data_IF_946836012338
#
_entry.id   IF_946836012338
#
_cell.length_a   1.000
_cell.length_b   1.000
_cell.length_c   1.000
_cell.angle_alpha   90.00
_cell.angle_beta   90.00
_cell.angle_gamma   90.00
#
_symmetry.space_group_name_H-M   'P 1'
#
loop_
_entity.id
_entity.type
_entity.pdbx_description
1 polymer ?
#
# COMPACT_ATOMS: atom_id res chain seq x y z
N UNK A 1 30.55 18.77 2.43
CA UNK A 1 31.68 17.90 2.60
C UNK A 1 31.26 16.86 4.02
N UNK A 2 30.30 16.18 3.49
CA UNK A 2 29.91 15.24 4.19
C UNK A 2 30.33 13.72 2.96
N UNK A 3 31.61 13.40 3.27
CA UNK A 3 31.74 11.79 2.67
C UNK A 3 31.45 10.68 3.68
N UNK A 4 30.99 9.38 2.89
CA UNK A 4 30.89 8.13 3.70
C UNK A 4 30.17 7.71 4.62
N UNK A 5 28.87 7.26 4.09
CA UNK A 5 28.28 6.11 4.71
C UNK A 5 27.42 5.41 3.44
N UNK A 6 28.04 4.87 2.35
CA UNK A 6 28.10 3.87 1.33
C UNK A 6 27.66 2.90 2.26
N UNK A 7 26.47 2.31 2.60
CA UNK A 7 25.98 1.05 3.12
C UNK A 7 26.83 0.38 2.04
N UNK A 8 27.79 -0.97 2.53
CA UNK A 8 28.28 -2.04 2.04
C UNK A 8 26.59 -3.26 1.33
N UNK A 9 26.41 -2.08 0.17
CA UNK A 9 25.34 -3.28 -0.56
C UNK A 9 25.73 -4.15 -1.26
N UNK A 10 25.85 -5.58 -0.94
CA UNK A 10 26.31 -6.81 -1.84
C UNK A 10 25.86 -6.42 -2.99
N UNK A 11 26.85 -6.43 -3.91
CA UNK A 11 26.18 -6.13 -5.17
C UNK A 11 26.60 -8.22 -6.68
N UNK A 12 25.21 -8.77 -5.53
CA UNK A 12 25.14 -10.06 -6.14
C UNK A 12 24.54 -9.95 -7.61
N UNK A 13 25.43 -10.70 -8.59
CA UNK A 13 24.75 -10.87 -9.82
C UNK A 13 23.15 -11.39 -9.86
N UNK A 14 22.38 -11.03 -10.97
CA UNK A 14 21.32 -11.85 -11.16
C UNK A 14 21.00 -13.51 -11.16
N UNK A 15 22.47 -14.25 -11.07
CA UNK A 15 22.51 -15.27 -11.58
C UNK A 15 22.55 -15.77 -10.15
N UNK A 16 23.80 -15.47 -9.23
CA UNK A 16 23.59 -15.60 -7.93
C UNK A 16 22.75 -15.00 -7.10
N UNK A 17 21.90 -13.99 -7.21
CA UNK A 17 20.58 -13.82 -6.54
C UNK A 17 19.19 -14.84 -7.19
N UNK A 18 19.34 -15.62 -7.79
CA UNK A 18 18.43 -16.74 -8.38
C UNK A 18 19.31 -18.35 -7.33
N UNK A 19 20.49 -18.05 -6.92
CA UNK A 19 21.00 -19.25 -6.55
C UNK A 19 21.59 -19.04 -5.17
N UNK A 20 21.07 -18.18 -4.54
CA UNK A 20 20.42 -17.77 -3.30
C UNK A 20 19.53 -19.15 -2.89
N UNK A 21 20.48 -19.35 -1.41
CA UNK A 21 19.96 -20.98 -0.47
C UNK A 21 18.40 -20.38 -0.32
N UNK A 22 17.55 -21.17 -0.62
CA UNK A 22 16.04 -21.23 -0.35
C UNK A 22 15.51 -20.45 -1.54
N UNK A 23 15.49 -19.81 -2.28
CA UNK A 23 15.30 -19.53 -3.72
C UNK A 23 15.06 -20.78 -4.81
N UNK A 24 13.87 -20.97 -5.38
CA UNK A 24 13.75 -22.31 -6.29
C UNK A 24 14.04 -22.37 -7.07
N UNK A 25 15.12 -23.41 -7.78
CA UNK A 25 15.66 -23.38 -8.55
C UNK A 25 15.40 -23.46 -10.02
N UNK A 26 14.17 -24.24 -10.02
CA UNK A 26 12.96 -24.13 -11.33
C UNK A 26 11.96 -23.63 -11.69
N UNK A 27 12.18 -22.25 -10.77
CA UNK A 27 11.11 -21.42 -10.48
C UNK A 27 9.94 -21.45 -10.07
N UNK A 28 8.60 -20.54 -10.34
CA UNK A 28 7.73 -20.89 -9.65
C UNK A 28 6.90 -22.19 -10.01
N UNK A 29 6.07 -22.41 -9.47
CA UNK A 29 5.19 -23.67 -9.79
C UNK A 29 4.26 -23.10 -10.67
N UNK A 30 4.06 -23.84 -11.78
CA UNK A 30 3.17 -23.65 -12.72
C UNK A 30 1.70 -23.14 -12.35
N UNK A 31 1.38 -24.13 -11.07
CA UNK A 31 0.22 -24.20 -10.73
C UNK A 31 -0.52 -22.44 -9.76
N UNK A 32 0.76 -21.69 -9.61
CA UNK A 32 0.81 -20.90 -9.38
C UNK A 32 0.79 -19.05 -10.11
N UNK A 33 0.31 -20.11 -11.35
CA UNK A 33 0.79 -18.88 -12.99
C UNK A 33 -0.92 -18.30 -12.36
N UNK A 34 -0.71 -16.91 -12.82
CA UNK A 34 -1.58 -15.75 -12.65
C UNK A 34 -2.17 -15.39 -11.23
N UNK A 35 -1.61 -15.78 -9.99
CA UNK A 35 -1.67 -15.26 -9.01
C UNK A 35 -0.79 -13.69 -8.47
N UNK A 36 -1.70 -12.64 -8.06
CA UNK A 36 -1.01 -11.77 -8.20
C UNK A 36 -1.13 -11.11 -6.72
N UNK A 37 -0.39 -10.40 -6.56
CA UNK A 37 -0.24 -9.64 -5.06
C UNK A 37 -0.86 -8.21 -4.85
N UNK A 38 -1.91 -8.88 -4.23
CA UNK A 38 -3.70 -7.98 -4.62
C UNK A 38 -3.41 -6.86 -4.34
N UNK A 39 -3.05 -6.64 -2.86
CA UNK A 39 -3.51 -5.70 -1.99
C UNK A 39 -2.06 -5.68 -0.28
N UNK A 40 -2.43 -4.49 -0.19
CA UNK A 40 -1.57 -4.39 1.52
C UNK A 40 -2.97 -4.05 1.96
N UNK A 41 -3.18 -4.30 3.81
CA UNK A 41 -4.36 -3.67 4.36
C UNK A 41 -3.80 -3.02 5.43
N UNK A 42 -4.17 -1.50 6.07
CA UNK A 42 -4.07 -0.94 6.80
C UNK A 42 -5.64 -0.34 7.68
N UNK A 43 -5.60 -0.88 8.82
CA UNK A 43 -6.67 -0.03 9.63
C UNK A 43 -6.38 1.45 9.55
N UNK A 44 -7.09 2.54 9.29
CA UNK A 44 -7.02 3.74 10.03
C UNK A 44 -8.57 4.58 10.78
N UNK A 45 -8.15 5.42 11.54
CA UNK A 45 -9.12 5.80 12.72
C UNK A 45 -10.13 6.77 12.09
N UNK A 46 -9.57 7.23 10.88
CA UNK A 46 -10.61 8.16 9.94
C UNK A 46 -10.12 8.11 8.78
N UNK A 47 -11.35 7.90 7.90
CA UNK A 47 -10.76 7.57 6.34
C UNK A 47 -11.01 8.69 5.64
N UNK A 48 -11.63 10.06 6.56
CA UNK A 48 -11.60 11.43 5.80
C UNK A 48 -10.15 11.60 5.37
N UNK A 49 -9.23 11.61 6.56
CA UNK A 49 -7.87 12.62 6.30
C UNK A 49 -7.01 11.32 5.25
N UNK A 50 -7.40 10.05 5.89
CA UNK A 50 -6.68 9.05 5.01
C UNK A 50 -6.87 9.22 3.59
N UNK A 51 -7.94 9.06 3.03
CA UNK A 51 -8.72 9.43 1.74
C UNK A 51 -7.80 10.58 1.25
N UNK A 52 -8.25 11.73 1.67
CA UNK A 52 -7.23 12.97 1.19
C UNK A 52 -5.74 12.59 0.85
N UNK A 53 -5.16 11.95 1.93
CA UNK A 53 -3.72 12.15 2.17
C UNK A 53 -3.25 10.97 0.55
N UNK A 54 -3.72 10.05 0.99
CA UNK A 54 -3.41 9.23 -0.30
C UNK A 54 -4.11 9.36 -1.63
N UNK A 55 -4.98 9.89 -1.96
CA UNK A 55 -5.76 10.54 -3.11
C UNK A 55 -4.80 12.10 -3.58
N UNK A 56 -5.01 13.16 -2.84
CA UNK A 56 -4.39 14.60 -3.06
C UNK A 56 -3.43 14.56 -3.18
N UNK A 57 -2.72 13.83 -1.65
CA UNK A 57 -0.67 14.10 -1.53
C UNK A 57 -0.22 12.94 -2.36
N UNK A 58 -0.79 11.71 -1.97
CA UNK A 58 0.01 10.74 -3.26
C UNK A 58 -0.30 10.43 -4.74
N UNK A 59 -1.45 11.25 -5.08
CA UNK A 59 -1.73 10.75 -6.46
C UNK A 59 -2.58 9.06 -6.08
N UNK A 60 -2.81 8.82 -5.47
CA UNK A 60 -3.78 6.95 -5.62
C UNK A 60 -5.03 7.58 -6.66
N UNK A 61 -6.14 6.41 -6.66
CA UNK A 61 -7.23 6.93 -6.94
C UNK A 61 -8.04 5.60 -6.20
N UNK A 62 -9.12 6.33 -5.92
CA UNK A 62 -10.01 5.60 -4.71
C UNK A 62 -11.20 5.08 -6.22
N UNK A 63 -10.76 3.36 -5.85
CA UNK A 63 -11.87 2.72 -6.68
C UNK A 63 -12.79 1.66 -6.50
N UNK A 64 -13.39 1.34 -5.49
CA UNK A 64 -14.42 1.02 -4.39
C UNK A 64 -14.72 1.10 -2.84
N UNK A 65 -15.54 1.24 -2.49
CA UNK A 65 -15.92 1.37 -0.44
C UNK A 65 -16.77 -0.10 -0.94
N UNK A 66 -16.46 -0.87 0.24
CA UNK A 66 -17.15 -1.86 0.45
C UNK A 66 -17.71 -1.71 1.98
N UNK A 67 -18.91 -1.62 2.41
CA UNK A 67 -19.81 -1.13 3.65
C UNK A 67 -20.10 -2.89 4.36
N UNK A 68 -19.54 -2.76 5.95
CA UNK A 68 -20.29 -4.45 6.11
C UNK A 68 -20.86 -3.88 7.56
N UNK A 69 -22.45 -3.41 7.17
CA UNK A 69 -23.02 -2.89 8.15
C UNK A 69 -23.22 -4.04 9.61
N UNK A 70 -23.28 -5.07 9.23
CA UNK A 70 -23.38 -6.09 10.60
C UNK A 70 -22.35 -6.31 11.15
N UNK A 71 -20.99 -6.04 10.68
CA UNK A 71 -19.79 -6.07 11.60
C UNK A 71 -18.96 -4.75 11.31
N UNK A 72 -19.14 -3.13 11.13
CA UNK A 72 -19.32 -2.20 11.76
C UNK A 72 -18.06 -1.73 11.42
N UNK A 73 -17.87 -1.75 9.96
CA UNK A 73 -16.47 -1.56 9.18
C UNK A 73 -16.93 -1.26 8.14
N UNK A 74 -15.83 -0.07 7.56
CA UNK A 74 -15.94 0.03 5.92
C UNK A 74 -14.28 -0.23 5.40
N UNK A 75 -14.47 -0.87 3.80
CA UNK A 75 -13.10 -0.92 3.10
C UNK A 75 -13.06 -0.22 2.43
N UNK A 76 -12.15 0.61 2.15
CA UNK A 76 -11.83 1.64 0.85
C UNK A 76 -10.73 1.02 0.09
N UNK A 77 -10.67 0.98 -1.14
CA UNK A 77 -9.88 0.07 -1.90
C UNK A 77 -8.96 1.27 -2.95
N UNK A 78 -7.39 1.66 -2.80
CA UNK A 78 -7.14 2.55 -3.75
C UNK A 78 -5.42 1.97 -4.37
N UNK A 79 -5.41 2.15 -5.32
CA UNK A 79 -4.31 2.34 -6.61
C UNK A 79 -3.92 3.17 -7.14
N UNK A 80 -2.43 3.34 -7.81
CA UNK A 80 -2.32 4.03 -8.95
C UNK A 80 -2.70 3.42 -10.13
N UNK A 81 -3.96 4.07 -10.68
CA UNK A 81 -4.58 3.59 -11.97
C UNK A 81 -5.15 4.36 -12.48
N UNK A 82 -5.36 4.21 -14.24
CA UNK A 82 -5.95 5.38 -14.66
C UNK A 82 -7.43 5.46 -14.38
N UNK A 83 -7.83 6.37 -13.95
CA UNK A 83 -9.76 6.43 -13.70
C UNK A 83 -10.54 6.17 -14.46
N UNK A 84 -10.28 6.32 -15.46
CA UNK A 84 -10.99 6.23 -17.08
C UNK A 84 -11.29 5.07 -17.66
N UNK A 85 -10.27 3.62 -16.69
CA UNK A 85 -10.25 2.20 -16.44
C UNK A 85 -10.93 1.33 -15.92
N UNK A 86 -11.44 2.25 -15.11
CA UNK A 86 -12.45 1.76 -13.60
C UNK A 86 -13.35 1.37 -14.61
N UNK A 87 -14.08 0.03 -13.94
CA UNK A 87 -15.44 0.16 -14.95
C UNK A 87 -16.79 0.46 -14.21
N UNK A 88 -17.52 1.15 -15.05
CA UNK A 88 -18.60 1.58 -14.13
C UNK A 88 -19.71 0.51 -13.55
N UNK A 89 -20.30 -0.38 -14.02
CA UNK A 89 -20.61 -1.50 -13.40
C UNK A 89 -20.49 -1.76 -12.44
N UNK A 90 -20.53 -2.09 -10.95
CA UNK A 90 -20.06 -2.57 -9.71
C UNK A 90 -19.89 -3.66 -9.42
N UNK A 91 -20.10 -4.58 -9.73
CA UNK A 91 -19.84 -6.19 -10.59
C UNK A 91 -18.70 -6.59 -11.02
N UNK A 92 -18.70 -5.44 -12.50
CA UNK A 92 -17.26 -5.80 -13.05
C UNK A 92 -15.97 -4.51 -12.79
N UNK A 93 -16.40 -3.63 -11.35
CA UNK A 93 -15.10 -3.04 -11.15
C UNK A 93 -14.95 -3.85 -9.87
N UNK A 94 -15.56 -4.87 -8.91
CA UNK A 94 -15.30 -4.76 -7.96
C UNK A 94 -14.49 -6.19 -8.58
N UNK A 95 -14.99 -7.06 -9.47
CA UNK A 95 -13.94 -8.06 -10.16
C UNK A 95 -12.35 -7.63 -10.94
N UNK A 96 -12.80 -5.94 -11.45
CA UNK A 96 -11.59 -5.65 -11.81
C UNK A 96 -10.24 -5.37 -10.89
N UNK A 97 -11.09 -4.90 -9.92
CA UNK A 97 -10.18 -4.71 -8.49
C UNK A 97 -9.41 -5.33 -7.93
N UNK A 98 -10.11 -6.59 -7.58
CA UNK A 98 -9.30 -7.60 -7.20
C UNK A 98 -8.26 -8.41 -7.98
N UNK A 99 -8.34 -7.93 -9.37
CA UNK A 99 -7.15 -8.25 -10.01
C UNK A 99 -6.16 -7.35 -10.57
N UNK A 100 -5.88 -6.30 -9.85
CA UNK A 100 -5.10 -4.94 -9.81
C UNK A 100 -4.52 -5.27 -8.66
N UNK A 101 -2.18 -5.48 -9.38
CA UNK A 101 -1.65 -5.28 -8.21
C UNK A 101 -1.59 -4.61 -7.28
N UNK A 102 -0.96 -4.65 -6.25
CA UNK A 102 -0.28 -3.43 -5.53
C UNK A 102 -1.32 -2.29 -4.96
N UNK A 103 -2.69 -2.74 -4.44
CA UNK A 103 -3.77 -1.97 -4.00
C UNK A 103 -3.42 -2.19 -2.40
N UNK A 104 -3.86 -0.80 -2.34
CA UNK A 104 -4.21 -0.64 -0.63
C UNK A 104 -5.78 -0.27 0.04
N UNK A 105 -5.57 -1.20 0.68
CA UNK A 105 -7.07 -1.57 1.65
C UNK A 105 -6.87 -0.99 3.01
N UNK A 106 -8.05 -0.05 2.90
CA UNK A 106 -7.79 1.15 4.03
C UNK A 106 -8.95 0.10 4.75
N UNK A 107 -9.05 -0.19 5.75
CA UNK A 107 -10.19 -0.47 6.93
C UNK A 107 -10.05 0.39 8.23
N UNK A 108 -11.41 0.63 7.68
CA UNK A 108 -12.06 1.82 9.30
C UNK A 108 -13.08 1.01 9.37
N UNK A 109 -12.31 0.54 10.74
CA UNK A 109 -13.71 0.25 12.15
C UNK A 109 -14.58 1.73 12.69
N UNK A 110 -15.95 0.98 12.50
CA UNK A 110 -16.86 2.50 13.02
C UNK A 110 -16.52 3.51 14.19
N UNK A 111 -16.54 4.63 14.24
CA UNK A 111 -16.42 5.27 15.98
C UNK A 111 -15.32 5.34 15.73
N UNK A 112 -14.10 5.03 15.67
CA UNK A 112 -12.67 5.32 16.04
C UNK A 112 -12.25 6.43 15.72
N UNK A 113 -12.70 7.43 14.94
CA UNK A 113 -12.65 8.80 14.15
C UNK A 113 -13.31 9.92 15.74
N UNK A 114 -14.07 9.22 15.94
CA UNK A 114 -15.26 9.65 17.17
C UNK A 114 -14.69 9.53 18.94
N UNK A 115 -13.75 8.32 18.92
CA UNK A 115 -13.39 7.85 19.95
C UNK A 115 -12.21 8.55 21.08
N UNK A 116 -12.36 9.33 21.82
CA UNK A 116 -11.20 10.08 22.84
C UNK A 116 -10.37 9.12 23.18
N UNK A 117 -11.08 7.93 23.76
CA UNK A 117 -10.01 6.93 24.08
C UNK A 117 -9.28 6.11 23.15
N UNK A 118 -9.96 6.09 21.50
CA UNK A 118 -9.05 5.34 20.75
C UNK A 118 -7.50 6.76 20.51
N UNK A 119 -6.10 5.67 20.63
CA UNK A 119 -5.12 6.73 20.74
C UNK A 119 -4.54 6.95 18.92
N UNK A 120 -5.02 5.80 18.67
CA UNK A 120 -4.63 5.28 16.58
C UNK A 120 -4.44 3.95 17.08
N UNK A 121 -3.91 3.52 15.46
CA UNK A 121 -3.53 1.90 15.37
C UNK A 121 -2.00 2.46 15.46
N UNK A 122 -1.39 1.00 15.83
CA UNK A 122 0.13 1.05 15.98
C UNK A 122 0.60 0.85 14.38
N UNK A 123 1.79 1.81 14.52
CA UNK A 123 2.70 1.52 12.83
C UNK A 123 3.26 0.01 12.80
N UNK A 124 3.48 -0.52 13.92
CA UNK A 124 4.43 -1.64 13.92
C UNK A 124 6.34 -1.40 13.89
N UNK A 125 6.69 -0.08 14.17
CA UNK A 125 7.56 0.69 14.06
C UNK A 125 8.26 1.14 15.55
N UNK A 126 7.61 0.68 16.59
CA UNK A 126 8.00 0.63 18.05
C UNK A 126 7.51 -0.60 18.67
N UNK A 127 7.78 -1.28 19.89
CA UNK A 127 7.73 -2.51 20.12
C UNK A 127 6.30 -2.38 20.76
N UNK A 128 5.70 -3.48 20.55
CA UNK A 128 6.22 -4.88 19.77
C UNK A 128 5.98 -4.12 17.82
N UNK A 129 7.28 -4.87 17.87
CA UNK A 129 7.73 -4.19 16.40
C UNK A 129 7.05 -5.68 15.64
N UNK A 130 7.04 -5.08 13.81
CA UNK A 130 6.20 -6.11 13.08
C UNK A 130 6.47 -5.30 12.03
N UNK A 131 4.60 -5.08 11.18
CA UNK A 131 5.38 -4.18 9.73
C UNK A 131 6.08 -3.21 9.99
N UNK A 132 6.71 -2.78 8.44
CA UNK A 132 7.54 -1.29 8.94
C UNK A 132 6.95 -0.34 7.95
N UNK A 133 6.89 -0.64 6.48
CA UNK A 133 6.24 0.48 5.79
C UNK A 133 5.53 -0.01 4.34
N UNK A 134 4.73 0.56 3.82
CA UNK A 134 4.84 0.25 1.99
C UNK A 134 5.75 1.41 1.35
N UNK A 135 6.50 0.90 0.46
CA UNK A 135 7.22 1.80 -0.83
C UNK A 135 6.11 2.76 -1.75
N UNK A 136 6.85 3.45 -1.95
CA UNK A 136 6.14 4.16 -3.24
C UNK A 136 7.09 4.67 -4.11
N UNK A 137 8.00 3.99 -5.55
CA UNK A 137 8.79 4.45 -6.03
C UNK A 137 8.36 5.90 -7.32
N UNK A 138 9.23 6.95 -7.14
CA UNK A 138 8.74 8.23 -7.93
C UNK A 138 9.78 8.24 -9.01
N UNK A 139 9.83 9.01 -9.80
CA UNK A 139 11.11 9.37 -11.04
C UNK A 139 11.75 10.14 -10.38
N UNK A 140 11.73 11.11 -9.51
CA UNK A 140 12.54 11.92 -8.49
C UNK A 140 12.35 12.33 -7.40
N UNK A 141 13.07 11.65 -5.89
CA UNK A 141 12.84 11.59 -4.79
C UNK A 141 12.98 13.16 -4.23
N UNK A 142 13.90 13.81 -4.69
CA UNK A 142 13.81 15.18 -4.24
C UNK A 142 13.01 16.23 -4.80
N UNK A 143 12.35 15.86 -5.85
CA UNK A 143 11.12 16.55 -6.40
C UNK A 143 10.08 16.41 -5.43
N UNK A 144 9.54 14.80 -5.27
CA UNK A 144 8.36 14.17 -4.42
C UNK A 144 8.36 14.98 -3.25
N UNK A 145 9.53 15.11 -2.53
CA UNK A 145 9.79 15.31 -1.44
C UNK A 145 9.14 17.16 -1.07
N UNK A 146 10.12 17.76 -1.60
CA UNK A 146 9.78 19.21 -1.98
C UNK A 146 7.93 19.41 -2.38
N UNK A 147 7.43 18.86 -2.50
CA UNK A 147 6.26 18.75 -2.95
C UNK A 147 5.47 18.09 -1.51
N UNK A 148 6.19 17.19 -1.01
CA UNK A 148 5.37 16.84 0.42
C UNK A 148 5.42 18.04 1.20
N UNK A 149 6.71 18.10 1.24
CA UNK A 149 6.80 19.79 2.38
C UNK A 149 5.99 20.54 1.80
N UNK A 150 5.81 20.92 0.49
CA UNK A 150 4.60 22.30 0.59
C UNK A 150 3.20 22.06 0.89
N UNK A 151 3.01 20.71 1.14
CA UNK A 151 1.75 20.24 1.38
C UNK A 151 1.78 20.49 2.84
N UNK A 152 2.77 20.15 3.77
CA UNK A 152 2.93 19.84 5.17
C UNK A 152 2.86 18.78 5.44
N UNK A 153 3.21 17.77 4.88
CA UNK A 153 3.30 16.24 4.95
C UNK A 153 4.68 15.97 5.91
#
# INVERSE_FOLDING_TARGET
MLASDTHHMSNLSKDELQALPGVCPTGPDPATAGTVFQQTMFRVKDPQPSLDFYTRVLGMTLIERLDFKDLEFTLYFLAFVDAAKIPEDRKDRVQWMFSQPACLELTHNWGTETDPEFKGYHSGNADPRGFGHIGISVPDVEVACARFESLGV
#
